data_IF_821812815729
#
_entry.id   IF_821812815729
#
_cell.length_a   1.000
_cell.length_b   1.000
_cell.length_c   1.000
_cell.angle_alpha   90.00
_cell.angle_beta   90.00
_cell.angle_gamma   90.00
#
_symmetry.space_group_name_H-M   'P 1'
#
loop_
_entity.id
_entity.type
_entity.pdbx_description
1 polymer ?
#
# COMPACT_ATOMS: atom_id res chain seq x y z
N UNK A 1 26.09 24.61 -1.07
CA UNK A 1 25.38 23.19 -2.10
C UNK A 1 24.17 23.05 -1.59
N UNK A 2 23.23 22.63 -2.50
CA UNK A 2 21.45 22.07 -2.31
C UNK A 2 22.10 20.56 -2.79
N UNK A 3 21.49 19.60 -2.05
CA UNK A 3 21.40 18.38 -2.21
C UNK A 3 19.97 17.89 -2.45
N UNK A 4 19.31 17.47 -3.19
CA UNK A 4 17.81 17.09 -2.90
C UNK A 4 17.92 15.24 -2.76
N UNK A 5 16.55 15.13 -1.98
CA UNK A 5 16.29 13.86 -1.94
C UNK A 5 14.96 13.43 -2.51
N UNK A 6 14.57 12.19 -2.96
CA UNK A 6 14.02 11.81 -3.49
C UNK A 6 13.16 13.18 -4.18
N UNK A 7 13.29 13.35 -4.79
CA UNK A 7 13.15 14.99 -5.55
C UNK A 7 13.61 15.61 -6.89
N UNK A 8 13.68 16.16 -7.51
CA UNK A 8 14.60 17.39 -8.23
C UNK A 8 14.62 17.00 -9.70
N UNK A 9 14.47 15.87 -10.27
CA UNK A 9 14.23 15.09 -11.68
C UNK A 9 13.45 16.03 -12.44
N UNK A 10 12.79 16.21 -11.83
CA UNK A 10 11.11 17.22 -12.95
C UNK A 10 11.39 18.64 -12.47
N UNK A 11 12.39 19.43 -11.60
CA UNK A 11 12.50 20.71 -11.16
C UNK A 11 13.18 21.53 -11.43
N UNK A 12 12.74 21.57 -12.86
CA UNK A 12 13.96 22.24 -13.81
C UNK A 12 13.99 24.00 -13.69
N UNK A 13 12.99 24.35 -13.70
CA UNK A 13 12.87 25.55 -13.06
C UNK A 13 13.45 26.74 -11.85
N UNK A 14 12.92 25.75 -11.19
CA UNK A 14 13.60 25.67 -9.68
C UNK A 14 15.25 25.68 -9.35
N UNK A 15 15.67 24.30 -10.13
CA UNK A 15 17.12 24.12 -9.99
C UNK A 15 17.88 25.18 -11.22
N UNK A 16 17.37 25.96 -12.08
CA UNK A 16 17.43 26.71 -12.97
C UNK A 16 18.26 27.82 -12.71
N UNK A 17 16.93 28.39 -11.70
CA UNK A 17 16.90 29.61 -10.06
C UNK A 17 18.26 29.43 -9.40
N UNK A 18 18.20 28.28 -8.79
CA UNK A 18 19.50 27.76 -7.66
C UNK A 18 20.80 28.11 -8.52
N UNK A 19 20.78 27.93 -9.91
CA UNK A 19 21.95 27.82 -10.53
C UNK A 19 22.45 29.44 -10.42
N UNK A 20 21.10 30.42 -11.38
CA UNK A 20 21.29 31.46 -11.61
C UNK A 20 21.47 32.38 -10.37
N UNK A 21 21.35 31.81 -9.18
CA UNK A 21 21.94 32.40 -7.93
C UNK A 21 23.43 31.97 -7.41
N UNK A 22 24.03 30.72 -8.25
CA UNK A 22 25.09 30.75 -8.09
C UNK A 22 25.52 29.33 -7.32
N UNK A 23 24.47 28.71 -7.28
CA UNK A 23 24.47 27.30 -5.70
C UNK A 23 25.32 26.45 -7.09
N UNK A 24 25.82 25.36 -6.50
CA UNK A 24 25.91 23.95 -6.41
C UNK A 24 24.26 22.96 -6.19
N UNK A 25 23.99 22.17 -7.60
CA UNK A 25 22.60 21.56 -6.84
C UNK A 25 22.94 19.87 -7.37
N UNK A 26 23.40 19.36 -6.97
CA UNK A 26 22.84 17.89 -6.82
C UNK A 26 21.63 16.93 -6.20
N UNK A 27 21.09 16.40 -7.67
CA UNK A 27 20.02 15.67 -7.49
C UNK A 27 19.75 14.63 -7.17
N UNK A 28 19.03 14.23 -6.05
CA UNK A 28 19.05 12.49 -6.08
C UNK A 28 17.35 12.21 -5.55
N UNK A 29 17.04 11.66 -6.68
CA UNK A 29 15.99 10.87 -7.25
C UNK A 29 15.77 9.53 -7.61
N UNK A 30 14.83 9.02 -8.21
CA UNK A 30 13.59 7.69 -8.61
C UNK A 30 13.08 8.16 -9.76
N UNK A 31 12.14 9.17 -9.41
CA UNK A 31 10.89 9.29 -10.81
C UNK A 31 11.45 9.13 -11.55
N UNK A 32 10.08 9.12 -12.48
CA UNK A 32 10.59 8.92 -13.92
C UNK A 32 10.99 9.95 -14.64
N UNK A 33 12.40 10.26 -15.59
CA UNK A 33 13.29 11.58 -15.73
C UNK A 33 12.00 11.78 -17.39
N UNK A 34 11.72 12.95 -17.02
CA UNK A 34 10.51 13.79 -18.13
C UNK A 34 11.77 13.80 -19.56
N UNK A 35 10.72 13.11 -20.78
CA UNK A 35 11.13 13.39 -21.52
C UNK A 35 10.22 13.92 -22.47
N UNK A 36 10.45 14.25 -24.25
CA UNK A 36 9.72 15.37 -25.27
C UNK A 36 9.92 13.88 -26.03
N UNK A 37 8.62 13.64 -26.92
CA UNK A 37 8.76 12.32 -27.82
C UNK A 37 8.64 12.95 -29.12
N UNK A 38 9.95 13.22 -29.66
CA UNK A 38 9.78 13.76 -30.82
C UNK A 38 10.03 12.64 -32.38
N UNK A 39 9.39 13.06 -33.24
CA UNK A 39 9.87 11.88 -34.33
C UNK A 39 9.78 9.94 -34.28
N UNK A 40 9.02 9.67 -32.70
CA UNK A 40 8.91 8.45 -32.27
C UNK A 40 9.91 8.16 -31.54
N UNK A 41 11.18 9.23 -31.46
CA UNK A 41 11.91 8.94 -29.82
C UNK A 41 11.83 9.69 -28.89
N UNK A 42 11.88 9.16 -27.64
CA UNK A 42 12.30 9.60 -26.41
C UNK A 42 13.34 10.56 -25.95
N UNK A 43 12.69 11.92 -26.30
CA UNK A 43 14.38 12.51 -26.08
C UNK A 43 14.38 12.80 -24.53
N UNK A 44 14.91 12.44 -23.33
CA UNK A 44 14.95 12.54 -22.34
C UNK A 44 15.91 14.01 -21.53
N UNK A 45 14.76 14.24 -20.61
CA UNK A 45 14.82 16.26 -20.13
C UNK A 45 16.08 15.52 -19.10
N UNK A 46 17.45 16.51 -19.01
CA UNK A 46 17.82 16.42 -17.53
C UNK A 46 18.10 17.96 -17.09
N UNK A 47 17.75 17.87 -15.45
CA UNK A 47 17.44 19.28 -14.84
C UNK A 47 18.80 19.85 -15.32
N UNK A 48 18.92 21.61 -14.93
CA UNK A 48 20.38 21.74 -15.25
C UNK A 48 21.65 21.60 -13.70
N UNK A 49 21.43 20.41 -12.93
CA UNK A 49 22.17 20.24 -12.11
C UNK A 49 23.68 20.19 -12.03
N UNK A 50 24.88 20.11 -11.17
CA UNK A 50 25.65 19.76 -11.28
C UNK A 50 25.72 18.33 -11.29
N UNK A 51 25.19 17.42 -10.52
CA UNK A 51 24.70 16.14 -10.56
C UNK A 51 23.88 15.59 -10.57
N UNK A 52 23.26 14.62 -10.91
CA UNK A 52 22.24 13.76 -10.81
C UNK A 52 21.99 12.55 -10.66
N UNK A 53 21.94 12.46 -9.62
CA UNK A 53 21.92 10.65 -9.06
C UNK A 53 20.88 9.63 -9.36
N UNK A 54 20.58 9.62 -10.34
CA UNK A 54 18.60 8.16 -10.84
C UNK A 54 18.98 7.34 -11.40
N UNK A 55 18.58 6.37 -10.72
CA UNK A 55 18.62 4.51 -11.18
C UNK A 55 17.87 4.94 -12.87
N UNK A 56 16.57 5.41 -13.00
CA UNK A 56 15.88 5.60 -14.32
C UNK A 56 16.51 6.78 -15.49
N UNK A 57 17.85 7.06 -15.22
CA UNK A 57 18.94 8.10 -16.40
C UNK A 57 18.55 6.75 -17.35
N UNK A 58 18.82 7.26 -19.00
CA UNK A 58 19.26 6.95 -19.68
C UNK A 58 20.61 5.86 -19.94
N UNK A 59 21.40 6.77 -19.38
CA UNK A 59 23.05 6.27 -19.47
C UNK A 59 23.43 5.78 -18.02
N UNK A 60 22.82 5.61 -17.34
CA UNK A 60 22.93 4.54 -15.89
C UNK A 60 23.02 3.38 -16.23
N UNK A 61 23.93 2.15 -15.73
CA UNK A 61 24.26 1.63 -16.17
C UNK A 61 24.21 0.11 -15.22
N UNK A 62 23.47 0.73 -13.68
CA UNK A 62 23.29 -0.27 -12.77
C UNK A 62 22.13 -1.62 -13.15
N UNK A 63 21.90 -2.53 -12.99
CA UNK A 63 21.22 -3.52 -13.39
C UNK A 63 20.08 -3.63 -12.90
N UNK A 64 19.42 -2.89 -11.34
CA UNK A 64 18.53 -2.85 -10.80
C UNK A 64 17.91 -1.61 -10.67
N UNK A 65 16.65 -1.11 -10.77
CA UNK A 65 16.45 0.56 -11.83
C UNK A 65 15.60 0.80 -10.81
N UNK A 66 14.81 0.13 -9.87
CA UNK A 66 13.54 0.04 -9.04
C UNK A 66 13.75 0.34 -7.56
N UNK A 67 14.75 0.69 -7.43
CA UNK A 67 15.19 1.83 -5.82
C UNK A 67 14.54 2.98 -5.41
N UNK A 68 14.05 3.38 -4.41
CA UNK A 68 13.80 4.42 -3.89
C UNK A 68 14.51 5.55 -3.58
N UNK A 69 14.07 6.62 -3.71
CA UNK A 69 14.73 8.20 -3.34
C UNK A 69 16.02 8.04 -1.70
N UNK A 70 15.40 6.85 -0.56
CA UNK A 70 15.73 6.71 0.06
C UNK A 70 16.89 5.71 0.46
N UNK A 71 17.02 5.13 -0.60
CA UNK A 71 18.02 3.79 -1.32
C UNK A 71 19.27 4.44 -2.18
N UNK A 72 18.91 5.61 -2.90
CA UNK A 72 19.61 6.37 -3.48
C UNK A 72 20.34 7.44 -2.54
N UNK A 73 19.65 7.87 -1.88
CA UNK A 73 20.58 8.53 -0.43
C UNK A 73 21.58 7.41 0.46
N UNK A 74 20.90 6.40 0.72
CA UNK A 74 21.83 5.52 1.50
C UNK A 74 22.94 5.16 0.48
N UNK A 75 23.08 4.51 -1.08
CA UNK A 75 24.18 4.76 -1.61
C UNK A 75 25.00 5.29 -2.01
N UNK A 76 24.47 6.89 -2.12
CA UNK A 76 25.33 8.16 -1.77
C UNK A 76 25.85 7.79 -0.96
N UNK A 77 25.94 7.84 0.10
CA UNK A 77 26.16 7.81 1.55
C UNK A 77 27.15 6.77 1.76
N UNK A 78 27.13 5.50 1.16
CA UNK A 78 28.20 4.50 1.21
C UNK A 78 28.88 4.76 0.58
N UNK A 79 28.75 5.29 -0.93
CA UNK A 79 30.11 5.86 -1.62
C UNK A 79 30.62 7.20 -0.62
N UNK A 80 30.35 7.83 -0.34
CA UNK A 80 30.97 9.07 0.31
C UNK A 80 31.80 8.22 1.70
N UNK A 81 31.33 7.46 2.67
CA UNK A 81 31.99 6.85 3.49
C UNK A 81 33.20 6.14 3.23
N UNK A 82 32.95 4.89 1.78
CA UNK A 82 34.03 4.49 1.27
C UNK A 82 35.00 5.54 0.47
N UNK A 83 34.81 6.90 0.23
CA UNK A 83 35.95 7.91 -0.29
C UNK A 83 36.72 8.10 0.79
N UNK A 84 36.01 8.72 2.23
CA UNK A 84 36.69 9.38 3.02
C UNK A 84 37.11 8.22 3.80
N UNK A 85 37.41 6.65 3.64
CA UNK A 85 37.45 5.99 4.35
C UNK A 85 37.11 5.73 5.85
N UNK A 86 35.88 5.98 5.95
CA UNK A 86 35.19 5.98 6.95
C UNK A 86 34.44 5.02 7.86
N UNK A 87 35.19 3.95 8.57
CA UNK A 87 34.79 3.21 9.34
C UNK A 87 33.26 3.35 10.40
N UNK A 88 32.31 2.70 10.32
CA UNK A 88 31.63 2.83 11.49
C UNK A 88 29.91 2.26 11.38
N UNK A 89 29.41 1.99 12.20
CA UNK A 89 28.15 1.63 11.95
C UNK A 89 26.68 2.38 11.84
N UNK A 90 27.61 3.58 11.32
CA UNK A 90 26.39 4.32 10.14
C UNK A 90 25.67 3.54 9.27
N UNK A 91 26.46 3.15 8.37
CA UNK A 91 25.50 1.95 7.28
C UNK A 91 24.16 1.25 7.76
N UNK A 92 24.87 0.70 9.04
CA UNK A 92 23.35 -0.22 9.56
C UNK A 92 22.62 0.20 10.24
N UNK A 93 22.49 1.19 10.86
CA UNK A 93 21.64 2.32 10.84
C UNK A 93 20.74 2.53 9.87
N UNK A 94 21.39 3.11 9.14
CA UNK A 94 20.57 3.53 7.55
C UNK A 94 20.04 2.87 6.69
N UNK A 95 20.58 1.10 6.84
CA UNK A 95 20.34 0.27 6.37
C UNK A 95 18.83 -0.04 6.86
N UNK A 96 18.15 0.54 8.07
CA UNK A 96 17.27 0.39 8.45
C UNK A 96 15.69 1.44 8.34
N UNK A 97 16.43 2.73 7.69
CA UNK A 97 16.07 3.76 6.80
C UNK A 97 15.62 3.18 6.01
N UNK A 98 16.80 2.87 5.31
CA UNK A 98 16.42 2.06 3.40
C UNK A 98 15.42 1.77 3.62
N UNK A 99 15.42 0.19 4.61
CA UNK A 99 14.85 -0.39 4.56
C UNK A 99 13.08 -0.17 4.77
N UNK A 100 12.85 0.66 5.94
CA UNK A 100 11.54 1.66 6.19
C UNK A 100 11.07 2.39 4.36
N UNK A 101 11.85 3.38 3.89
CA UNK A 101 11.67 4.01 2.50
C UNK A 101 11.23 3.07 1.54
N UNK A 102 12.14 2.29 1.41
CA UNK A 102 11.47 1.02 0.11
C UNK A 102 9.92 0.65 0.35
N UNK A 103 9.87 0.18 1.61
CA UNK A 103 8.71 -0.79 1.88
C UNK A 103 7.20 0.95 2.21
N UNK A 104 8.13 1.89 2.22
CA UNK A 104 6.94 3.43 3.03
C UNK A 104 6.81 3.73 1.21
N UNK A 105 7.74 3.92 0.51
CA UNK A 105 7.41 4.06 -0.83
C UNK A 105 7.03 3.06 -1.64
N UNK A 106 6.63 1.73 -1.13
CA UNK A 106 5.61 0.66 -2.44
C UNK A 106 6.29 0.18 -3.26
N UNK A 107 7.87 0.07 -3.11
CA UNK A 107 8.89 -0.28 -3.85
C UNK A 107 8.50 -1.86 -4.08
N UNK A 108 8.82 -2.40 -5.23
CA UNK A 108 8.74 -3.95 -4.90
C UNK A 108 9.55 -4.69 -4.47
N UNK A 109 9.75 -5.56 -3.83
CA UNK A 109 10.68 -6.60 -2.85
C UNK A 109 10.94 -7.67 -3.76
N UNK A 110 11.82 -6.92 -4.72
CA UNK A 110 12.43 -7.85 -5.84
C UNK A 110 14.37 -7.45 -5.73
N UNK A 111 15.12 -8.48 -6.38
CA UNK A 111 16.89 -8.06 -6.17
C UNK A 111 17.22 -7.15 -5.22
N UNK A 112 17.82 -5.65 -5.05
CA UNK A 112 18.43 -4.78 -4.35
C UNK A 112 17.28 -4.56 -3.19
N UNK A 113 15.75 -4.34 -3.50
CA UNK A 113 14.95 -3.98 -2.52
C UNK A 113 14.98 -5.24 -1.54
N UNK A 114 14.56 -6.48 -1.87
CA UNK A 114 14.11 -7.44 -1.27
C UNK A 114 15.35 -7.68 -0.27
N UNK A 115 16.94 -7.44 -0.46
CA UNK A 115 18.01 -7.75 0.04
C UNK A 115 17.63 -6.35 1.37
N UNK A 116 18.18 -5.15 0.89
CA UNK A 116 17.95 -4.23 1.94
C UNK A 116 16.28 -4.24 2.64
N UNK A 117 15.16 -4.91 2.13
CA UNK A 117 14.20 -4.68 3.47
C UNK A 117 14.48 -5.96 4.85
N UNK A 118 15.08 -7.24 3.84
CA UNK A 118 15.11 -8.68 4.77
C UNK A 118 16.18 -7.61 5.89
N UNK A 119 17.27 -7.68 5.79
CA UNK A 119 18.54 -7.12 6.66
C UNK A 119 18.24 -5.83 7.14
N UNK A 120 17.65 -4.87 6.54
CA UNK A 120 17.12 -3.79 7.73
C UNK A 120 15.77 -3.58 8.49
N UNK A 121 15.02 -4.46 8.15
CA UNK A 121 14.10 -5.37 9.15
C UNK A 121 15.18 -6.18 10.22
N UNK A 122 15.71 -7.18 10.20
CA UNK A 122 16.72 -7.71 10.53
C UNK A 122 17.36 -6.74 12.01
N UNK A 123 17.43 -5.73 11.28
CA UNK A 123 18.79 -4.49 12.26
C UNK A 123 17.36 -3.83 12.82
N UNK A 124 16.10 -3.63 12.37
CA UNK A 124 15.54 -2.77 13.31
C UNK A 124 15.62 -3.17 15.03
N UNK A 125 15.32 -4.65 15.31
CA UNK A 125 15.35 -5.04 16.93
C UNK A 125 16.44 -4.40 17.55
N UNK A 126 17.57 -4.29 17.29
CA UNK A 126 18.75 -3.44 17.33
C UNK A 126 19.21 -1.87 17.54
N UNK A 127 18.41 -1.53 16.18
CA UNK A 127 18.49 -0.06 16.00
C UNK A 127 18.81 0.89 17.68
N UNK A 128 19.67 1.44 17.11
CA UNK A 128 20.11 2.47 18.68
C UNK A 128 18.93 3.54 18.13
N UNK A 129 18.36 3.94 16.99
CA UNK A 129 17.52 5.32 16.90
C UNK A 129 16.51 5.14 17.64
N UNK A 130 16.44 6.07 18.95
CA UNK A 130 15.32 6.29 19.85
C UNK A 130 13.90 6.63 19.22
N UNK A 131 13.83 7.62 18.21
CA UNK A 131 12.74 7.78 17.15
C UNK A 131 11.55 6.42 16.63
N UNK A 132 13.03 5.49 16.34
CA UNK A 132 12.20 4.67 15.38
C UNK A 132 11.43 4.02 16.66
N UNK A 133 12.17 3.50 17.45
CA UNK A 133 12.26 2.86 18.70
C UNK A 133 10.88 3.38 19.33
N UNK A 134 10.58 4.65 19.81
CA UNK A 134 9.70 5.07 20.09
C UNK A 134 8.47 4.89 19.44
N UNK A 135 8.57 5.13 18.05
CA UNK A 135 7.02 4.76 17.44
C UNK A 135 6.94 3.65 17.49
N UNK A 136 7.57 2.16 17.09
CA UNK A 136 7.13 0.93 17.25
C UNK A 136 6.47 0.65 19.12
N UNK A 137 6.89 1.09 19.85
CA UNK A 137 6.45 0.65 21.12
C UNK A 137 5.21 1.73 21.22
N UNK A 138 4.69 3.17 20.46
CA UNK A 138 3.63 3.37 20.53
C UNK A 138 2.51 3.25 19.96
N UNK A 139 3.24 2.32 18.83
CA UNK A 139 2.04 1.77 18.18
C UNK A 139 1.53 0.05 18.99
N UNK A 140 2.21 -0.24 20.14
CA UNK A 140 2.41 -1.76 20.71
C UNK A 140 2.90 -2.33 19.62
N UNK A 141 3.94 -2.27 19.40
CA UNK A 141 4.39 -3.33 18.18
C UNK A 141 5.48 -4.26 19.01
N UNK A 142 5.86 -5.46 19.23
CA UNK A 142 7.46 -6.18 18.90
C UNK A 142 8.03 -5.78 18.12
N UNK A 143 9.17 -4.93 18.44
CA UNK A 143 10.28 -4.97 17.82
C UNK A 143 11.03 -6.27 16.84
N UNK A 144 10.65 -7.07 17.42
CA UNK A 144 11.42 -8.54 17.38
C UNK A 144 10.69 -9.03 16.10
N UNK A 145 9.11 -8.97 15.58
CA UNK A 145 8.32 -9.19 15.10
C UNK A 145 7.97 -8.25 13.99
N UNK A 146 8.33 -7.29 13.32
CA UNK A 146 8.35 -6.11 12.67
C UNK A 146 8.57 -7.31 11.32
N UNK A 147 7.42 -6.58 10.51
CA UNK A 147 7.22 -7.35 9.22
C UNK A 147 7.17 -5.78 7.73
N UNK A 148 6.92 -6.64 6.77
CA UNK A 148 6.52 -5.04 5.70
C UNK A 148 5.46 -4.53 6.11
N UNK A 149 4.25 -5.44 6.37
CA UNK A 149 3.44 -5.14 6.58
C UNK A 149 2.88 -3.74 8.04
N UNK A 150 3.70 -4.10 8.63
CA UNK A 150 3.89 -3.17 10.15
C UNK A 150 4.50 -1.86 9.11
N UNK A 151 5.38 -1.93 8.79
CA UNK A 151 6.01 -0.81 8.05
C UNK A 151 4.88 -0.35 7.19
N UNK A 152 4.50 -0.72 6.34
CA UNK A 152 3.90 -0.06 5.13
C UNK A 152 2.08 0.53 5.44
N UNK A 153 1.89 -0.30 6.92
CA UNK A 153 0.57 -0.08 7.30
C UNK A 153 0.54 0.28 8.63
N UNK A 154 1.20 0.49 9.37
CA UNK A 154 1.05 0.89 10.57
C UNK A 154 2.03 2.02 11.21
N UNK A 155 3.27 2.24 10.37
CA UNK A 155 4.65 3.08 10.74
C UNK A 155 4.55 4.05 10.06
N UNK A 156 4.51 3.66 8.36
CA UNK A 156 4.97 4.71 7.26
C UNK A 156 3.14 5.68 7.17
N UNK A 157 2.34 5.52 7.78
CA UNK A 157 1.21 6.07 7.75
C UNK A 157 1.29 6.84 8.65
N UNK A 158 1.60 6.59 10.30
CA UNK A 158 1.83 7.57 11.39
C UNK A 158 3.16 8.52 10.63
N UNK A 159 4.31 8.48 10.04
CA UNK A 159 5.52 9.19 9.70
C UNK A 159 4.84 10.02 8.57
N UNK A 160 3.59 9.52 7.51
CA UNK A 160 3.16 9.89 6.57
C UNK A 160 1.59 10.84 7.41
N UNK A 161 1.10 11.00 8.51
CA UNK A 161 -0.09 11.63 9.03
C UNK A 161 0.21 12.79 9.31
N UNK A 162 1.89 13.63 9.22
CA UNK A 162 1.84 14.81 9.11
C UNK A 162 1.43 15.40 7.32
N UNK A 163 1.00 17.27 7.88
CA UNK A 163 0.36 17.32 6.61
C UNK A 163 1.79 17.80 6.21
N UNK A 164 1.59 18.58 5.02
CA UNK A 164 2.92 18.89 3.89
C UNK A 164 3.90 19.68 3.97
N UNK A 165 4.10 20.52 5.12
CA UNK A 165 4.88 21.28 5.45
C UNK A 165 5.47 21.48 7.34
N UNK A 166 4.62 21.73 7.68
CA UNK A 166 4.08 22.15 9.10
C UNK A 166 4.71 20.68 10.75
N UNK A 167 4.25 19.91 9.82
CA UNK A 167 4.15 18.71 10.35
C UNK A 167 5.52 17.46 10.03
N UNK A 168 6.02 17.36 8.49
CA UNK A 168 7.07 16.87 8.44
C UNK A 168 8.17 17.43 9.12
N UNK A 169 8.71 18.33 9.35
CA UNK A 169 9.34 18.76 10.47
C UNK A 169 9.07 17.60 11.67
N UNK A 170 8.16 16.91 12.00
CA UNK A 170 8.10 16.32 13.65
C UNK A 170 8.56 14.56 13.27
N UNK A 171 7.97 14.37 11.81
CA UNK A 171 8.88 13.26 11.28
C UNK A 171 10.43 13.21 11.70
N UNK A 172 11.10 14.33 10.79
CA UNK A 172 12.31 14.06 11.00
C UNK A 172 13.02 14.07 12.25
N UNK A 173 12.42 15.36 13.11
CA UNK A 173 12.69 15.63 15.02
C UNK A 173 12.55 13.94 15.61
N UNK A 174 11.74 13.34 15.30
CA UNK A 174 11.40 11.95 15.88
C UNK A 174 12.58 11.15 15.28
N UNK A 175 13.52 11.34 14.00
CA UNK A 175 14.43 10.10 14.21
C UNK A 175 15.87 10.77 14.56
N UNK A 176 15.70 12.64 14.41
CA UNK A 176 17.29 13.13 14.82
C UNK A 176 17.37 13.26 16.35
N UNK A 177 16.17 12.81 17.30
CA UNK A 177 16.68 13.20 18.39
C UNK A 177 17.30 12.40 19.22
N UNK A 178 18.19 12.69 20.52
CA UNK A 178 19.24 12.21 21.05
C UNK A 178 18.17 12.04 22.46
N UNK A 179 17.03 12.62 22.55
CA UNK A 179 16.35 12.40 23.75
C UNK A 179 15.10 11.00 24.39
N UNK A 180 14.89 10.29 24.83
CA UNK A 180 14.32 9.01 24.85
C UNK A 180 12.90 10.11 25.16
N UNK A 181 12.64 10.83 26.01
CA UNK A 181 11.28 11.59 26.22
C UNK A 181 10.98 12.15 25.35
N UNK A 182 11.71 12.98 24.92
CA UNK A 182 10.99 13.58 23.43
C UNK A 182 10.84 12.74 22.03
N UNK A 183 11.61 12.08 21.65
CA UNK A 183 11.10 10.61 21.13
C UNK A 183 9.81 10.10 21.51
N UNK A 184 9.63 9.49 22.96
CA UNK A 184 8.27 9.41 23.06
C UNK A 184 7.27 10.71 22.98
N UNK A 185 7.34 11.22 23.37
CA UNK A 185 6.29 12.66 23.32
C UNK A 185 5.89 12.63 21.57
N UNK A 186 7.23 12.69 21.06
CA UNK A 186 7.14 13.14 18.98
C UNK A 186 6.26 11.78 18.75
N UNK A 187 6.86 10.85 19.19
CA UNK A 187 6.18 9.25 18.36
C UNK A 187 4.45 9.34 18.78
N UNK A 188 4.24 9.68 19.96
CA UNK A 188 2.48 9.54 21.15
C UNK A 188 2.04 10.39 19.92
N UNK A 189 2.66 11.86 19.33
CA UNK A 189 1.98 12.61 18.64
C UNK A 189 1.41 12.39 17.27
N UNK A 190 2.82 11.67 16.47
CA UNK A 190 2.38 11.07 15.28
C UNK A 190 1.44 10.04 14.98
N UNK A 191 1.32 9.24 16.20
CA UNK A 191 0.34 8.02 16.84
C UNK A 191 -0.95 8.53 16.39
N UNK A 192 -1.17 9.46 17.24
CA UNK A 192 -2.33 10.27 17.73
C UNK A 192 -3.20 11.14 16.59
N UNK A 193 -2.28 11.63 15.48
CA UNK A 193 -2.73 12.27 14.58
C UNK A 193 -3.15 11.28 13.19
N UNK A 194 -2.16 9.93 13.33
CA UNK A 194 -2.73 8.99 12.15
C UNK A 194 -3.80 8.38 13.13
N UNK A 195 -4.00 8.17 13.99
CA UNK A 195 -5.49 7.61 14.78
C UNK A 195 -6.91 8.49 14.47
N UNK A 196 -6.40 9.64 14.73
CA UNK A 196 -7.71 11.19 14.28
C UNK A 196 -7.75 10.70 12.74
N UNK A 197 -6.26 10.57 11.90
CA UNK A 197 -7.09 10.42 10.41
C UNK A 197 -7.56 9.45 10.22
N UNK A 198 -7.58 8.22 10.55
CA UNK A 198 -8.21 7.23 10.43
C UNK A 198 -9.72 7.25 10.88
N UNK A 199 -10.08 7.69 11.74
CA UNK A 199 -11.10 7.72 11.97
C UNK A 199 -12.22 8.89 11.21
N UNK A 200 -11.52 9.83 10.60
CA UNK A 200 -12.19 10.95 9.66
C UNK A 200 -11.75 9.94 8.40
N UNK A 201 -10.95 9.44 7.98
CA UNK A 201 -11.33 8.28 6.64
C UNK A 201 -12.57 7.14 6.86
N UNK A 202 -12.80 6.81 8.32
CA UNK A 202 -14.05 5.54 8.29
C UNK A 202 -15.11 6.29 8.32
N UNK A 203 -15.07 7.78 8.66
CA UNK A 203 -16.26 8.32 8.69
C UNK A 203 -16.83 8.63 7.41
N UNK A 204 -15.89 9.40 6.95
CA UNK A 204 -16.05 10.15 5.73
C UNK A 204 -16.76 8.58 4.54
N UNK A 205 -15.86 7.71 4.50
CA UNK A 205 -16.21 6.52 3.73
C UNK A 205 -17.43 5.83 3.87
N UNK A 206 -17.99 5.72 5.21
CA UNK A 206 -19.03 5.05 5.49
C UNK A 206 -20.13 6.40 4.96
N UNK A 207 -19.56 7.81 4.93
CA UNK A 207 -20.85 8.49 3.99
C UNK A 207 -20.80 8.41 2.65
N UNK A 208 -19.81 8.43 1.78
CA UNK A 208 -19.60 8.21 0.70
C UNK A 208 -20.17 6.70 0.02
N UNK A 209 -20.06 5.13 1.19
CA UNK A 209 -21.15 4.18 0.95
C UNK A 209 -22.36 4.63 1.20
N UNK A 210 -22.76 5.41 1.97
CA UNK A 210 -24.10 5.93 1.84
C UNK A 210 -25.02 6.40 0.90
N UNK A 211 -24.35 7.40 0.31
CA UNK A 211 -24.46 8.23 -0.94
C UNK A 211 -24.43 7.22 -2.12
N UNK A 212 -23.78 6.58 -2.14
CA UNK A 212 -23.89 5.49 -3.29
C UNK A 212 -25.02 4.35 -3.21
N UNK A 213 -25.22 3.77 -1.86
CA UNK A 213 -26.02 2.64 -1.85
C UNK A 213 -27.59 3.48 -1.33
N UNK A 214 -27.78 4.53 -0.84
CA UNK A 214 -28.85 4.93 -0.96
C UNK A 214 -29.42 5.89 -2.72
N UNK A 215 -28.81 6.21 -3.06
CA UNK A 215 -28.98 7.00 -4.35
C UNK A 215 -29.11 6.11 -5.76
N UNK A 216 -30.12 5.68 -6.34
CA UNK A 216 -30.29 4.24 -6.98
C UNK A 216 -29.74 5.18 -8.73
N UNK A 217 -29.31 6.50 -9.12
CA UNK A 217 -28.47 6.54 -9.68
C UNK A 217 -26.74 6.12 -10.01
N UNK A 218 -26.74 5.72 -9.08
CA UNK A 218 -25.26 5.06 -8.73
C UNK A 218 -25.32 3.72 -8.98
N UNK A 219 -26.40 2.99 -9.41
CA UNK A 219 -26.26 1.43 -10.03
C UNK A 219 -26.00 1.52 -11.31
N UNK A 220 -26.13 2.37 -12.08
CA UNK A 220 -25.84 2.44 -13.29
C UNK A 220 -24.21 2.93 -14.21
N UNK A 221 -23.82 3.81 -12.79
CA UNK A 221 -22.31 4.15 -12.49
C UNK A 221 -21.26 3.06 -13.04
N UNK A 222 -20.27 3.03 -13.92
CA UNK A 222 -19.20 2.00 -14.12
C UNK A 222 -17.97 3.17 -13.85
N UNK A 223 -18.06 4.47 -13.46
CA UNK A 223 -17.05 4.97 -12.96
C UNK A 223 -17.81 5.56 -11.51
N UNK A 224 -17.47 5.65 -10.43
CA UNK A 224 -17.69 6.41 -8.89
C UNK A 224 -17.60 7.52 -8.41
N UNK A 225 -18.03 8.81 -9.10
CA UNK A 225 -17.53 10.15 -8.70
C UNK A 225 -18.54 10.67 -7.62
N UNK A 226 -17.78 10.48 -6.06
CA UNK A 226 -18.32 11.28 -4.87
C UNK A 226 -17.79 12.36 -4.30
N UNK A 227 -19.21 13.16 -4.08
CA UNK A 227 -18.44 14.91 -3.66
C UNK A 227 -18.64 15.01 -1.91
N UNK A 228 -17.94 14.90 -1.50
CA UNK A 228 -17.49 14.97 0.21
C UNK A 228 -16.97 16.19 0.17
N UNK A 229 -17.89 17.68 0.48
CA UNK A 229 -17.68 19.16 0.71
C UNK A 229 -16.68 19.38 1.97
N UNK A 230 -17.13 18.48 3.40
CA UNK A 230 -16.25 18.66 3.97
C UNK A 230 -15.60 17.93 4.76
N UNK A 231 -14.95 16.85 3.54
CA UNK A 231 -13.90 16.23 4.05
C UNK A 231 -12.45 16.78 3.56
N UNK A 232 -11.76 16.67 4.31
CA UNK A 232 -10.83 17.29 4.04
C UNK A 232 -9.87 16.25 2.96
N UNK A 233 -8.99 17.82 1.93
CA UNK A 233 -8.48 16.74 0.66
C UNK A 233 -7.70 15.80 0.72
N UNK A 234 -6.85 15.81 2.18
CA UNK A 234 -6.03 14.84 2.20
C UNK A 234 -6.42 13.26 2.29
N UNK A 235 -7.72 12.96 2.64
CA UNK A 235 -8.28 11.83 2.75
C UNK A 235 -9.28 11.37 1.70
N UNK A 236 -8.86 12.87 0.35
CA UNK A 236 -9.79 11.95 -0.55
C UNK A 236 -9.01 10.96 -1.20
N UNK A 237 -8.03 10.71 -1.45
CA UNK A 237 -6.99 9.61 -2.16
C UNK A 237 -7.62 8.07 -0.99
N UNK A 238 -7.60 7.99 0.00
CA UNK A 238 -7.90 6.91 0.62
C UNK A 238 -9.19 6.46 0.40
N UNK A 239 -10.08 7.27 0.73
CA UNK A 239 -11.58 6.86 0.49
C UNK A 239 -11.38 6.55 -0.73
N UNK A 240 -11.09 7.43 -1.72
CA UNK A 240 -11.03 6.47 -3.06
C UNK A 240 -10.29 5.26 -3.21
N UNK A 241 -9.66 4.65 -2.62
CA UNK A 241 -9.01 3.74 -2.57
C UNK A 241 -10.38 2.42 -2.20
N UNK A 242 -10.65 3.03 -0.72
CA UNK A 242 -12.04 2.41 -0.26
C UNK A 242 -12.87 1.73 -0.99
N UNK A 243 -13.36 2.85 -1.99
CA UNK A 243 -14.27 2.85 -2.43
C UNK A 243 -14.26 1.87 -3.84
N UNK A 244 -12.76 1.86 -4.10
CA UNK A 244 -12.32 1.27 -5.24
C UNK A 244 -12.22 -0.57 -4.88
N UNK A 245 -11.85 -0.24 -3.45
CA UNK A 245 -11.82 -1.82 -2.79
C UNK A 245 -12.96 -2.97 -3.02
N UNK A 246 -13.92 -2.08 -2.32
CA UNK A 246 -15.40 -2.50 -2.38
C UNK A 246 -16.15 -2.79 -3.26
N UNK A 247 -16.07 -1.58 -4.15
CA UNK A 247 -17.45 -2.11 -5.52
C UNK A 247 -16.24 -2.51 -6.54
N UNK A 248 -14.61 -2.41 -6.52
CA UNK A 248 -14.10 -3.00 -8.02
C UNK A 248 -14.46 -2.01 -8.65
N UNK A 249 -14.68 -0.82 -8.72
CA UNK A 249 -15.16 0.00 -9.96
C UNK A 249 -14.37 1.26 -9.78
N UNK A 250 -13.71 2.19 -10.65
CA UNK A 250 -12.84 3.34 -10.74
C UNK A 250 -13.52 4.43 -9.91
N UNK A 251 -12.67 5.14 -8.92
CA UNK A 251 -13.55 5.89 -7.78
C UNK A 251 -12.46 6.98 -7.65
N UNK A 252 -13.46 8.10 -8.12
CA UNK A 252 -13.13 9.67 -7.49
C UNK A 252 -13.69 9.93 -6.53
N UNK A 253 -12.93 10.76 -5.78
CA UNK A 253 -13.56 11.39 -4.24
C UNK A 253 -13.03 13.14 -4.32
N UNK A 254 -14.56 13.67 -4.83
CA UNK A 254 -14.15 14.83 -4.48
C UNK A 254 -13.95 16.17 -3.33
N UNK A 255 -13.43 16.96 -2.65
CA UNK A 255 -13.63 17.61 -1.59
C UNK A 255 -13.41 19.14 -2.14
N UNK A 256 -14.31 19.55 -0.68
CA UNK A 256 -14.09 21.79 -1.12
C UNK A 256 -12.49 21.57 -0.58
N UNK A 257 -12.14 22.03 -1.56
CA UNK A 257 -10.99 23.25 -1.32
C UNK A 257 -11.08 24.34 -0.90
N UNK A 258 -10.18 25.34 -0.18
CA UNK A 258 -10.01 26.88 -0.65
C UNK A 258 -10.47 27.59 -1.18
N UNK A 259 -10.03 27.40 -2.84
CA UNK A 259 -10.44 28.09 -4.05
C UNK A 259 -11.29 27.14 -5.22
N UNK A 260 -11.19 25.77 -5.02
CA UNK A 260 -11.81 25.28 -6.15
C UNK A 260 -11.93 23.57 -5.31
N UNK A 261 -12.72 22.88 -6.19
CA UNK A 261 -13.29 21.48 -5.69
C UNK A 261 -11.75 20.65 -6.04
N UNK A 262 -11.19 19.95 -5.07
CA UNK A 262 -10.12 19.25 -5.34
C UNK A 262 -10.57 17.47 -5.45
N UNK A 263 -10.41 16.95 -6.08
CA UNK A 263 -9.91 15.42 -6.10
C UNK A 263 -8.90 14.61 -6.07
N UNK A 264 -9.17 13.15 -5.65
CA UNK A 264 -8.51 12.43 -5.81
C UNK A 264 -8.98 10.95 -6.53
N UNK A 265 -8.25 10.34 -7.59
CA UNK A 265 -8.66 8.54 -8.14
C UNK A 265 -8.08 8.08 -7.97
N UNK A 266 -8.58 6.45 -7.66
CA UNK A 266 -8.07 5.46 -7.89
C UNK A 266 -9.02 4.41 -8.60
N UNK A 267 -7.83 3.81 -9.70
CA UNK A 267 -8.37 2.68 -10.95
C UNK A 267 -8.10 1.54 -10.81
N UNK A 268 -8.69 0.54 -11.45
CA UNK A 268 -8.93 -0.58 -11.70
C UNK A 268 -8.44 -0.65 -13.13
N UNK A 269 -7.43 -1.99 -13.22
CA UNK A 269 -6.52 -2.41 -14.53
C UNK A 269 -7.32 -1.70 -15.79
N UNK A 270 -9.06 -2.20 -15.92
CA UNK A 270 -9.35 -2.08 -17.59
C UNK A 270 -9.54 -0.47 -17.63
N UNK A 271 -9.48 0.53 -16.31
CA UNK A 271 -9.30 1.63 -17.04
C UNK A 271 -8.45 2.77 -16.64
N UNK A 272 -8.00 3.37 -17.48
CA UNK A 272 -6.99 4.31 -17.54
C UNK A 272 -7.40 5.97 -17.23
N UNK A 273 -7.45 5.93 -16.08
CA UNK A 273 -7.69 7.27 -15.30
C UNK A 273 -7.35 8.71 -15.98
N UNK A 274 -5.88 8.57 -16.42
CA UNK A 274 -5.58 9.76 -16.92
C UNK A 274 -5.53 9.70 -18.36
N UNK A 275 -5.75 8.48 -18.89
CA UNK A 275 -6.41 8.79 -20.59
C UNK A 275 -8.32 9.82 -20.48
N UNK A 276 -8.60 8.83 -19.49
CA UNK A 276 -10.26 9.21 -19.67
C UNK A 276 -10.33 10.77 -19.29
N UNK A 277 -9.83 10.97 -18.46
CA UNK A 277 -10.07 12.55 -18.07
C UNK A 277 -8.93 13.62 -18.97
N UNK A 278 -8.31 12.89 -19.62
CA UNK A 278 -7.19 13.34 -20.91
C UNK A 278 -8.87 14.11 -21.88
N UNK A 279 -9.94 13.64 -22.15
CA UNK A 279 -11.08 13.19 -22.95
C UNK A 279 -11.63 14.18 -22.48
N UNK A 280 -11.96 14.69 -21.31
CA UNK A 280 -12.58 15.38 -20.80
C UNK A 280 -11.66 17.17 -20.08
N UNK A 281 -10.74 17.12 -20.40
CA UNK A 281 -9.56 18.08 -19.72
C UNK A 281 -10.01 19.50 -19.92
N UNK A 282 -10.93 19.96 -20.51
CA UNK A 282 -11.91 21.14 -20.68
C UNK A 282 -12.35 21.05 -19.19
N UNK A 283 -13.13 20.45 -18.03
CA UNK A 283 -13.84 20.48 -17.35
C UNK A 283 -12.32 20.71 -16.04
N UNK A 284 -11.34 20.82 -16.26
CA UNK A 284 -10.49 20.51 -15.35
C UNK A 284 -9.65 21.79 -14.94
N UNK A 285 -9.00 22.90 -13.54
CA UNK A 285 -8.37 23.77 -13.52
C UNK A 285 -7.22 23.34 -14.32
N UNK A 286 -6.58 21.92 -13.20
CA UNK A 286 -5.60 21.04 -12.89
C UNK A 286 -6.06 19.83 -13.05
N UNK A 287 -5.14 18.95 -13.53
CA UNK A 287 -5.02 17.22 -13.51
C UNK A 287 -3.71 17.03 -13.95
N UNK A 288 -3.56 15.70 -13.10
CA UNK A 288 -2.18 14.84 -13.44
C UNK A 288 -2.25 13.33 -13.12
N UNK A 289 -1.59 12.61 -12.92
CA UNK A 289 -1.60 11.10 -12.51
C UNK A 289 -0.87 10.18 -13.45
N UNK A 290 -1.44 9.23 -13.67
CA UNK A 290 -1.31 7.89 -14.00
C UNK A 290 -2.21 6.85 -14.43
N UNK A 291 -2.25 6.00 -15.09
CA UNK A 291 -3.32 5.05 -15.00
C UNK A 291 -3.95 4.32 -14.21
N UNK A 292 -3.32 4.20 -12.78
CA UNK A 292 -4.05 4.12 -11.67
C UNK A 292 -4.73 4.69 -10.39
N UNK A 293 -4.33 5.75 -10.53
CA UNK A 293 -4.43 6.90 -9.74
C UNK A 293 -4.45 8.42 -10.60
N UNK A 294 -5.32 9.63 -9.79
CA UNK A 294 -5.14 10.66 -10.47
C UNK A 294 -5.35 11.61 -9.33
N UNK A 295 -5.22 12.88 -9.52
CA UNK A 295 -5.36 13.86 -8.92
C UNK A 295 -6.00 15.13 -9.75
N UNK A 296 -6.95 16.14 -9.47
CA UNK A 296 -7.70 17.20 -10.08
C UNK A 296 -8.10 18.48 -9.61
N UNK A 297 -8.33 19.28 -10.07
CA UNK A 297 -8.77 20.18 -9.37
C UNK A 297 -10.14 20.32 -10.69
N UNK A 298 -11.22 21.11 -10.00
CA UNK A 298 -12.70 21.73 -10.61
C UNK A 298 -13.26 22.88 -10.28
N UNK A 299 -14.24 23.44 -10.73
CA UNK A 299 -15.09 24.56 -10.43
C UNK A 299 -16.06 23.36 -9.93
N UNK A 300 -17.15 24.14 -8.84
CA UNK A 300 -17.95 23.05 -8.01
C UNK A 300 -19.33 22.74 -9.14
N UNK A 301 -19.44 23.87 -9.99
CA UNK A 301 -20.48 23.75 -10.45
C UNK A 301 -20.51 22.29 -11.89
N UNK A 302 -19.18 21.98 -12.50
CA UNK A 302 -18.71 21.21 -13.19
C UNK A 302 -18.67 19.31 -12.42
N UNK A 303 -18.94 19.74 -10.87
CA UNK A 303 -18.78 18.50 -10.20
C UNK A 303 -20.37 16.79 -11.02
N UNK A 304 -20.93 17.41 -11.41
CA UNK A 304 -22.37 16.60 -11.89
C UNK A 304 -21.86 16.23 -13.70
N UNK A 305 -21.61 17.48 -13.86
CA UNK A 305 -20.64 17.57 -15.04
C UNK A 305 -19.65 16.01 -15.58
N UNK A 306 -18.75 16.14 -14.74
CA UNK A 306 -17.33 15.28 -14.48
C UNK A 306 -18.28 13.59 -14.65
N UNK A 307 -19.19 13.70 -13.30
CA UNK A 307 -19.84 12.29 -13.39
C UNK A 307 -20.62 11.68 -14.40
N UNK A 308 -21.45 12.61 -15.30
CA UNK A 308 -21.51 11.97 -16.14
C UNK A 308 -20.61 11.66 -17.65
N UNK A 309 -19.98 12.75 -18.37
CA UNK A 309 -18.72 12.38 -18.81
C UNK A 309 -18.05 11.26 -18.48
N UNK A 310 -17.53 11.03 -17.43
CA UNK A 310 -16.65 9.58 -17.01
C UNK A 310 -18.06 8.57 -17.67
N UNK A 311 -18.64 8.38 -17.12
CA UNK A 311 -19.50 7.20 -16.89
C UNK A 311 -19.98 7.55 -18.45
N UNK A 312 -20.28 8.04 -19.52
CA UNK A 312 -20.49 7.82 -21.02
C UNK A 312 -19.37 8.26 -21.60
N UNK A 313 -18.10 8.23 -21.14
CA UNK A 313 -17.33 7.79 -22.02
C UNK A 313 -16.55 6.69 -21.56
N UNK A 314 -16.95 5.51 -20.42
CA UNK A 314 -16.68 4.62 -19.73
C UNK A 314 -16.78 3.30 -20.54
N UNK A 315 -15.53 2.66 -21.16
CA UNK A 315 -15.66 1.31 -21.98
C UNK A 315 -15.74 -0.09 -21.16
N UNK A 316 -16.32 0.74 -20.01
CA UNK A 316 -15.89 -1.04 -18.98
C UNK A 316 -17.42 -1.86 -19.04
N UNK A 317 -16.73 -2.96 -18.97
CA UNK A 317 -18.15 -4.22 -19.38
C UNK A 317 -18.01 -4.46 -17.69
N UNK A 318 -19.69 -4.97 -17.37
CA UNK A 318 -19.52 -5.88 -15.91
C UNK A 318 -18.25 -6.91 -15.71
N UNK A 319 -17.48 -7.70 -16.52
CA UNK A 319 -16.75 -8.65 -16.23
C UNK A 319 -15.61 -7.30 -15.80
N UNK A 320 -15.61 -6.18 -16.96
CA UNK A 320 -14.14 -5.50 -16.15
C UNK A 320 -14.01 -5.47 -14.53
N UNK A 321 -15.46 -5.04 -14.40
CA UNK A 321 -15.95 -4.70 -12.82
C UNK A 321 -15.84 -5.83 -11.50
N UNK A 322 -15.30 -6.74 -11.98
CA UNK A 322 -15.73 -8.06 -11.20
C UNK A 322 -14.06 -7.86 -10.89
N UNK A 323 -13.68 -8.47 -9.52
CA UNK A 323 -12.14 -8.82 -8.92
C UNK A 323 -11.77 -10.13 -9.39
N UNK A 324 -10.79 -9.60 -9.75
CA UNK A 324 -10.10 -10.96 -10.65
C UNK A 324 -9.06 -11.49 -9.59
N UNK A 325 -8.95 -12.92 -8.81
CA UNK A 325 -7.72 -13.27 -8.48
C UNK A 325 -7.38 -14.59 -8.89
N UNK A 326 -6.04 -14.66 -8.78
CA UNK A 326 -5.30 -15.22 -9.62
C UNK A 326 -4.57 -16.60 -8.13
N UNK A 327 -4.92 -17.66 -8.35
CA UNK A 327 -4.17 -19.01 -7.39
C UNK A 327 -2.64 -19.06 -7.88
N UNK A 328 -1.88 -19.15 -6.85
CA UNK A 328 -0.53 -19.43 -7.79
C UNK A 328 -0.72 -21.31 -8.34
N UNK A 329 -1.33 -22.27 -6.85
CA UNK A 329 -1.41 -23.30 -7.55
C UNK A 329 -2.96 -23.79 -6.51
N UNK A 330 -3.61 -25.28 -6.71
CA UNK A 330 -4.29 -25.67 -6.31
C UNK A 330 -3.58 -26.65 -4.92
N UNK A 331 -3.66 -26.56 -3.88
CA UNK A 331 -3.27 -27.41 -2.60
C UNK A 331 -4.28 -28.13 -1.86
N UNK A 332 -4.04 -29.36 -1.92
CA UNK A 332 -4.94 -29.94 -1.02
C UNK A 332 -4.62 -29.95 0.10
N UNK A 333 -5.55 -30.04 1.57
CA UNK A 333 -5.50 -29.51 2.49
C UNK A 333 -4.09 -30.56 3.24
N UNK A 334 -4.58 -32.10 2.66
CA UNK A 334 -3.27 -32.98 3.08
C UNK A 334 -1.86 -32.59 3.09
N UNK A 335 -1.38 -31.73 1.62
CA UNK A 335 -0.49 -30.78 1.63
C UNK A 335 0.01 -29.45 2.39
N UNK A 336 -1.26 -29.13 2.88
CA UNK A 336 -1.12 -27.72 3.92
C UNK A 336 -0.63 -28.21 5.28
N UNK A 337 0.65 -28.61 5.37
CA UNK A 337 1.37 -29.40 6.73
C UNK A 337 2.21 -28.00 7.28
N UNK A 338 2.73 -28.03 8.21
CA UNK A 338 3.44 -26.87 9.02
C UNK A 338 5.22 -26.55 8.88
N UNK A 339 5.26 -27.77 8.10
CA UNK A 339 6.85 -28.20 7.55
C UNK A 339 6.44 -27.53 6.28
N UNK A 340 5.49 -27.62 5.53
CA UNK A 340 5.87 -26.09 3.97
C UNK A 340 5.01 -25.28 4.03
N UNK A 341 4.65 -24.40 5.65
CA UNK A 341 4.16 -23.11 5.94
C UNK A 341 5.40 -22.96 6.02
N UNK A 342 6.42 -23.17 6.95
CA UNK A 342 7.74 -22.68 7.51
C UNK A 342 8.44 -22.86 6.23
N UNK A 343 8.82 -23.42 5.51
CA UNK A 343 9.38 -23.79 3.79
C UNK A 343 9.05 -22.31 3.08
N UNK A 344 7.32 -21.99 3.51
CA UNK A 344 6.86 -20.67 2.69
C UNK A 344 7.90 -19.25 3.15
N UNK A 345 7.64 -19.46 4.75
CA UNK A 345 8.25 -18.28 5.47
C UNK A 345 9.85 -17.81 4.72
N UNK A 346 10.52 -18.86 4.34
CA UNK A 346 11.76 -18.68 4.03
C UNK A 346 12.04 -17.46 2.08
N UNK A 347 10.53 -17.52 1.91
CA UNK A 347 10.18 -16.52 0.64
C UNK A 347 10.46 -15.10 1.00
N UNK A 348 9.92 -14.85 2.49
CA UNK A 348 9.94 -13.74 3.50
C UNK A 348 11.28 -12.71 2.78
N UNK A 349 10.99 -11.37 3.27
CA UNK A 349 9.63 -10.37 2.79
C UNK A 349 8.79 -10.33 2.31
N UNK A 350 7.52 -10.98 2.60
CA UNK A 350 6.67 -10.44 1.59
C UNK A 350 5.74 -8.76 1.35
N UNK A 351 5.68 -8.94 0.12
CA UNK A 351 5.04 -7.13 -0.06
C UNK A 351 5.07 -7.07 -1.30
N UNK A 352 4.69 -5.67 -2.02
CA UNK A 352 4.61 -5.54 -3.19
C UNK A 352 5.49 -6.29 -4.43
N UNK A 353 5.49 -6.72 -5.18
CA UNK A 353 6.32 -7.46 -6.65
C UNK A 353 6.68 -8.70 -5.82
N UNK A 354 6.48 -9.34 -4.26
CA UNK A 354 6.62 -10.57 -3.89
C UNK A 354 5.53 -10.78 -2.89
N UNK A 355 3.66 -11.40 -3.44
CA UNK A 355 2.65 -11.66 -2.46
C UNK A 355 3.21 -12.97 -1.61
N UNK A 356 2.63 -13.14 -0.41
CA UNK A 356 2.37 -14.79 -0.25
C UNK A 356 1.28 -15.42 -1.17
N UNK A 357 2.17 -16.69 -1.38
CA UNK A 357 1.59 -18.02 -2.23
C UNK A 357 0.29 -17.69 -1.91
N UNK A 358 -0.97 -17.32 -2.89
CA UNK A 358 -2.60 -17.73 -2.88
C UNK A 358 -2.88 -19.11 -3.25
N UNK A 359 -3.30 -20.57 -2.37
CA UNK A 359 -3.15 -21.15 -2.53
C UNK A 359 -5.03 -21.60 -3.06
N UNK A 360 -5.80 -22.67 -3.66
CA UNK A 360 -7.04 -22.67 -3.70
C UNK A 360 -7.49 -24.00 -3.19
N UNK A 361 -8.14 -24.47 -3.03
CA UNK A 361 -8.95 -25.57 -3.19
C UNK A 361 -10.74 -25.77 -3.26
N UNK A 362 -10.74 -26.56 -3.42
CA UNK A 362 -12.54 -27.18 -4.14
C UNK A 362 -12.64 -28.01 -3.04
N UNK A 363 -14.31 -28.10 -3.16
CA UNK A 363 -14.81 -29.56 -2.55
C UNK A 363 -14.37 -29.35 -1.49
N UNK A 364 -14.29 -28.39 -0.38
CA UNK A 364 -14.54 -28.36 1.00
C UNK A 364 -15.85 -28.49 1.70
N UNK A 365 -16.03 -29.05 2.82
CA UNK A 365 -16.99 -28.59 3.76
C UNK A 365 -16.77 -28.40 4.56
N UNK A 366 -17.96 -27.73 5.15
CA UNK A 366 -17.56 -27.12 6.56
C UNK A 366 -17.95 -27.88 8.25
N UNK A 367 -17.13 -28.52 8.61
CA UNK A 367 -17.16 -28.95 10.02
C UNK A 367 -17.65 -28.33 11.12
N UNK A 368 -16.86 -26.93 10.96
CA UNK A 368 -17.71 -26.45 12.42
C UNK A 368 -17.18 -24.70 12.15
N UNK A 369 -18.27 -23.69 12.23
CA UNK A 369 -18.08 -22.45 12.49
C UNK A 369 -18.06 -21.65 13.70
N UNK A 370 -17.11 -20.65 13.68
CA UNK A 370 -17.03 -19.91 15.02
C UNK A 370 -16.91 -18.42 15.07
N UNK A 371 -17.41 -17.64 15.21
CA UNK A 371 -17.42 -16.37 15.47
C UNK A 371 -16.38 -15.95 16.45
N UNK A 372 -15.32 -15.02 16.52
CA UNK A 372 -14.03 -14.77 17.27
C UNK A 372 -14.20 -13.50 17.02
N UNK A 373 -13.82 -12.68 18.35
CA UNK A 373 -13.26 -11.47 18.87
C UNK A 373 -14.15 -10.44 19.36
N UNK A 374 -13.96 -9.45 20.44
CA UNK A 374 -14.39 -8.60 20.96
C UNK A 374 -15.71 -7.84 19.46
N UNK A 375 -14.97 -7.48 18.46
CA UNK A 375 -15.85 -6.76 17.29
C UNK A 375 -16.23 -7.78 16.84
N UNK A 376 -16.23 -8.97 16.58
CA UNK A 376 -16.92 -10.05 15.63
C UNK A 376 -16.42 -9.84 14.36
N UNK A 377 -14.91 -9.95 14.29
CA UNK A 377 -14.68 -9.73 13.24
C UNK A 377 -13.42 -11.09 12.87
N UNK A 378 -13.90 -11.68 12.87
CA UNK A 378 -12.88 -13.35 12.70
C UNK A 378 -14.11 -14.17 12.44
N UNK A 379 -14.15 -14.73 11.53
CA UNK A 379 -14.92 -16.28 11.47
C UNK A 379 -13.74 -17.51 11.22
N UNK A 380 -13.78 -18.63 12.55
CA UNK A 380 -13.18 -18.80 12.42
C UNK A 380 -13.40 -20.42 11.74
N UNK A 381 -13.09 -21.17 10.51
CA UNK A 381 -13.63 -22.35 9.94
C UNK A 381 -13.05 -23.21 10.38
N UNK A 382 -13.48 -24.94 10.27
CA UNK A 382 -13.01 -25.90 10.78
C UNK A 382 -13.26 -26.47 9.67
N UNK A 383 -12.71 -27.03 8.02
CA UNK A 383 -12.85 -27.45 6.77
C UNK A 383 -12.28 -28.86 6.53
N UNK A 384 -12.69 -29.72 5.76
CA UNK A 384 -12.61 -30.94 5.36
C UNK A 384 -12.56 -31.16 4.02
N UNK A 385 -11.53 -31.82 3.20
CA UNK A 385 -12.19 -32.20 1.96
C UNK A 385 -13.28 -33.17 1.54
N UNK A 386 -14.20 -33.39 0.76
CA UNK A 386 -15.32 -34.16 0.68
C UNK A 386 -14.86 -35.51 1.26
N UNK A 387 -13.69 -36.10 0.46
CA UNK A 387 -13.27 -37.24 0.88
C UNK A 387 -12.88 -37.75 1.99
N UNK A 388 -12.78 -36.67 2.78
CA UNK A 388 -13.21 -37.32 4.65
C UNK A 388 -14.12 -37.54 5.16
N UNK A 389 -15.45 -37.75 4.13
CA UNK A 389 -16.44 -38.05 4.93
C UNK A 389 -16.86 -39.40 4.22
N UNK A 390 -17.76 -40.00 4.89
CA UNK A 390 -18.67 -41.39 5.00
C UNK A 390 -19.76 -41.22 5.29
N UNK A 391 -20.31 -41.66 4.76
CA UNK A 391 -22.19 -41.69 4.82
C UNK A 391 -22.83 -40.20 5.80
N UNK A 392 -21.80 -39.43 4.94
CA UNK A 392 -22.26 -37.97 5.34
C UNK A 392 -21.96 -37.24 6.82
N UNK A 393 -21.06 -38.48 7.54
CA UNK A 393 -19.97 -38.10 8.73
C UNK A 393 -18.64 -37.79 8.54
N UNK A 394 -18.04 -37.30 9.18
CA UNK A 394 -16.31 -37.00 9.21
C UNK A 394 -15.79 -38.58 9.63
N UNK A 395 -15.25 -38.87 8.56
CA UNK A 395 -14.53 -39.71 9.10
C UNK A 395 -12.43 -39.82 9.21
N UNK A 396 -12.49 -39.04 8.85
CA UNK A 396 -11.09 -38.53 8.62
C UNK A 396 -10.74 -37.18 9.10
N UNK A 397 -9.88 -37.54 10.50
CA UNK A 397 -9.96 -35.91 11.28
C UNK A 397 -8.69 -35.79 10.68
N UNK A 398 -7.93 -36.35 10.07
CA UNK A 398 -6.60 -35.64 9.88
C UNK A 398 -6.65 -34.92 9.05
N UNK A 399 -7.48 -35.10 7.88
CA UNK A 399 -7.38 -33.86 6.62
C UNK A 399 -8.19 -32.61 7.30
N UNK A 400 -9.20 -32.36 8.38
CA UNK A 400 -9.25 -31.22 8.96
C UNK A 400 -8.22 -29.99 9.36
N UNK A 401 -8.97 -28.77 8.61
CA UNK A 401 -7.74 -27.92 8.92
C UNK A 401 -8.36 -26.46 9.16
N UNK A 402 -7.82 -25.75 10.17
CA UNK A 402 -8.34 -24.57 10.48
C UNK A 402 -8.62 -23.64 9.59
N UNK A 403 -9.45 -22.98 9.18
CA UNK A 403 -9.64 -20.99 8.21
C UNK A 403 -9.83 -20.40 8.65
N UNK A 404 -9.32 -19.10 8.90
CA UNK A 404 -10.07 -18.01 9.11
C UNK A 404 -9.92 -16.98 8.07
N UNK A 405 -10.83 -16.03 8.41
CA UNK A 405 -11.59 -15.31 7.40
C UNK A 405 -11.58 -13.87 8.37
N UNK A 406 -11.11 -12.89 8.04
CA UNK A 406 -11.23 -11.43 8.68
C UNK A 406 -12.05 -10.83 7.87
N UNK A 407 -12.70 -9.80 9.58
CA UNK A 407 -14.27 -8.76 8.24
C UNK A 407 -15.77 -9.15 8.46
N UNK A 408 -16.37 -9.27 7.74
CA UNK A 408 -17.65 -9.32 8.33
C UNK A 408 -18.38 -10.35 8.69
N UNK A 409 -17.38 -11.17 9.85
CA UNK A 409 -17.82 -12.69 9.93
C UNK A 409 -19.38 -13.13 10.07
N UNK A 410 -19.78 -12.26 10.91
CA UNK A 410 -21.66 -12.53 10.74
C UNK A 410 -22.10 -13.05 9.78
N UNK A 411 -22.15 -11.93 8.53
CA UNK A 411 -22.46 -11.56 7.65
C UNK A 411 -21.54 -12.92 6.59
N UNK A 412 -20.83 -13.54 6.63
CA UNK A 412 -20.03 -14.51 5.88
C UNK A 412 -20.48 -16.12 6.23
N UNK A 413 -20.77 -15.92 7.61
CA UNK A 413 -21.07 -17.23 8.27
C UNK A 413 -22.88 -17.19 7.91
N UNK A 414 -23.63 -16.13 7.86
CA UNK A 414 -24.88 -16.40 7.21
C UNK A 414 -24.70 -16.83 5.64
N UNK A 415 -23.72 -16.02 5.05
CA UNK A 415 -23.74 -16.37 3.53
C UNK A 415 -23.65 -18.29 3.48
N UNK A 416 -22.67 -18.72 4.25
CA UNK A 416 -21.90 -20.19 4.24
C UNK A 416 -23.00 -21.09 4.91
N UNK A 417 -23.85 -20.48 5.18
CA UNK A 417 -24.85 -21.35 6.13
C UNK A 417 -25.60 -22.57 4.96
N UNK A 418 -25.76 -23.78 6.07
CA UNK A 418 -26.49 -24.94 4.86
C UNK A 418 -25.53 -24.97 3.30
N UNK A 419 -24.46 -24.51 3.48
CA UNK A 419 -23.94 -24.68 2.37
C UNK A 419 -23.25 -25.88 2.18
N UNK A 420 -23.23 -27.23 1.52
CA UNK A 420 -22.93 -28.64 1.18
C UNK A 420 -21.18 -28.41 0.63
N UNK A 421 -20.56 -27.27 -0.19
CA UNK A 421 -19.19 -27.40 -0.74
C UNK A 421 -19.29 -26.16 -0.61
N UNK A 422 -17.74 -25.82 -0.82
CA UNK A 422 -17.53 -24.70 -0.77
C UNK A 422 -15.74 -24.68 -1.06
N UNK A 423 -15.80 -23.59 -2.00
CA UNK A 423 -13.73 -23.05 -2.82
C UNK A 423 -13.29 -22.22 -1.60
N UNK A 424 -12.27 -22.44 -1.29
CA UNK A 424 -11.68 -21.46 -0.94
C UNK A 424 -10.09 -20.89 -0.95
N UNK A 425 -9.78 -19.80 -1.05
CA UNK A 425 -8.70 -19.07 -1.85
C UNK A 425 -7.98 -18.76 -0.58
N UNK A 426 -6.66 -19.15 -0.28
CA UNK A 426 -6.22 -19.37 1.11
C UNK A 426 -4.52 -18.91 0.89
N UNK A 427 -3.84 -18.01 2.03
CA UNK A 427 -2.88 -18.41 2.11
C UNK A 427 -2.41 -19.36 3.26
N UNK A 428 -1.31 -19.88 3.66
CA UNK A 428 -0.53 -20.86 4.50
C UNK A 428 0.00 -19.86 5.47
N UNK A 429 -0.31 -19.83 6.63
CA UNK A 429 0.38 -18.96 8.31
C UNK A 429 0.88 -20.31 9.29
N UNK A 430 1.68 -19.83 9.77
CA UNK A 430 1.91 -20.59 11.04
C UNK A 430 1.65 -19.78 12.37
N UNK A 431 0.52 -20.47 13.15
CA UNK A 431 0.12 -19.88 14.03
C UNK A 431 0.80 -20.21 15.39
N UNK A 432 0.74 -19.16 16.25
CA UNK A 432 1.52 -19.99 17.39
C UNK A 432 0.52 -19.55 18.84
N UNK A 433 -0.04 -20.78 19.48
CA UNK A 433 -0.59 -20.04 20.61
C UNK A 433 -0.59 -21.20 21.53
N UNK A 434 -0.21 -20.55 22.98
CA UNK A 434 0.13 -21.30 24.62
C UNK A 434 1.62 -21.76 23.99
N UNK A 435 2.28 -21.42 23.21
CA UNK A 435 3.11 -22.52 22.49
C UNK A 435 3.21 -23.75 21.67
N UNK A 436 2.43 -24.11 21.32
CA UNK A 436 1.78 -24.87 20.10
C UNK A 436 1.55 -24.30 18.88
N UNK A 437 2.19 -24.63 18.23
CA UNK A 437 2.37 -24.14 16.34
C UNK A 437 1.50 -25.12 15.40
N UNK A 438 0.67 -24.73 15.21
CA UNK A 438 -0.61 -25.20 14.36
C UNK A 438 -0.46 -24.25 12.66
N UNK A 439 -0.85 -24.86 11.35
CA UNK A 439 -1.24 -24.62 9.93
C UNK A 439 -2.36 -24.21 10.25
N UNK A 440 -2.78 -23.12 10.06
CA UNK A 440 -3.40 -22.25 9.82
C UNK A 440 -3.78 -21.85 8.07
N UNK A 441 -5.40 -21.73 7.59
CA UNK A 441 -5.53 -21.06 6.07
C UNK A 441 -6.06 -19.81 6.36
N UNK A 442 -5.15 -18.88 6.08
CA UNK A 442 -5.77 -17.59 6.24
C UNK A 442 -6.75 -17.30 4.54
N UNK A 443 -7.80 -17.03 4.45
CA UNK A 443 -9.06 -17.23 3.67
C UNK A 443 -8.93 -15.89 3.44
N UNK A 444 -8.66 -15.75 1.67
CA UNK A 444 -8.65 -14.29 1.58
C UNK A 444 -10.03 -14.21 0.23
N UNK A 445 -10.47 -15.13 -0.07
CA UNK A 445 -11.84 -15.46 -0.81
C UNK A 445 -12.58 -16.57 -0.77
N UNK A 446 -13.76 -16.71 -0.96
CA UNK A 446 -14.29 -18.09 -0.81
C UNK A 446 -15.81 -18.05 -2.28
N UNK A 447 -16.10 -19.61 -2.43
CA UNK A 447 -17.56 -19.40 -3.26
C UNK A 447 -18.24 -20.81 -2.13
N UNK A 448 -19.47 -21.02 -2.88
CA UNK A 448 -20.07 -21.91 -2.64
C UNK A 448 -21.62 -22.14 -3.43
#
# INVERSE_FOLDING_TARGET
VILTCDNGIAAFEKIKYAKEKGMTVIVTDHHEVPYEERDGEKQYLMPPADAVVDPKRPDCSSPFKGICGGVVAYKLISCLLQKFETEGDILKELLVFAAVATVGDIMELKDENRIIVKHGIAGMAASPNKGLTALINANGLDKNRITPYHIGYVLGPCINATGRLDLADRAFRLFDTEDEKEAAVTAAELKELNDSRKEMQQYYTGKAESMIEDDPSYDKDSVLVVFLPDCHESLAGLIAGKLKERYYKPSFVLTRGTECVKGSGRSIEAYDMFAEMTRVKELFLKFGGHKMAAGLSIEEKNVPVLRRKLNENASLTPEDMVKKLRADMQLHLNGASLDFAKELEKLEPYGNGNPKPLFVERDLRIVKKQVLGKNRNVLKLSVAPLTAFSDGKLSDWGAVRDAVIYGEADRISEELAGKERVLLMYELSVNVYMGNENVQLVVKDYKY
#
